data_IF_641242228632
#
_entry.id   IF_641242228632
#
_cell.length_a   1.000
_cell.length_b   1.000
_cell.length_c   1.000
_cell.angle_alpha   90.00
_cell.angle_beta   90.00
_cell.angle_gamma   90.00
#
_symmetry.space_group_name_H-M   'P 1'
#
loop_
_entity.id
_entity.type
_entity.pdbx_description
1 polymer ?
#
# COMPACT_ATOMS: atom_id res chain seq x y z
N UNK A 1 -26.11 16.17 -3.35
CA UNK A 1 -26.09 14.41 -2.87
C UNK A 1 -24.78 15.12 -1.42
N UNK A 2 -25.67 15.81 -0.48
CA UNK A 2 -24.72 15.63 1.07
C UNK A 2 -23.88 14.74 1.69
N UNK A 3 -22.77 14.08 1.46
CA UNK A 3 -22.29 13.00 2.05
C UNK A 3 -21.82 13.88 3.76
N UNK A 4 -22.15 13.71 4.33
CA UNK A 4 -20.91 14.71 5.84
C UNK A 4 -19.65 14.18 5.25
N UNK A 5 -18.35 14.76 5.80
CA UNK A 5 -17.27 14.26 5.47
C UNK A 5 -17.06 12.79 6.29
N UNK A 6 -16.47 11.96 5.58
CA UNK A 6 -15.51 10.79 5.79
C UNK A 6 -14.84 11.39 7.17
N UNK A 7 -14.89 10.39 8.40
CA UNK A 7 -14.31 10.78 9.50
C UNK A 7 -12.81 9.73 9.16
N UNK A 8 -12.81 8.58 8.67
CA UNK A 8 -11.86 7.35 8.28
C UNK A 8 -11.86 6.74 9.66
N UNK A 9 -12.44 6.27 10.14
CA UNK A 9 -12.78 5.67 11.66
C UNK A 9 -11.99 4.15 11.12
N UNK A 10 -12.05 3.48 10.26
CA UNK A 10 -12.21 2.02 9.78
C UNK A 10 -11.16 2.22 8.32
N UNK A 11 -10.34 1.49 8.16
CA UNK A 11 -9.78 1.12 6.95
C UNK A 11 -9.80 -0.57 6.72
N UNK A 12 -9.64 -0.83 5.68
CA UNK A 12 -9.20 -2.22 4.91
C UNK A 12 -7.68 -2.49 4.49
N UNK A 13 -7.42 -2.83 4.32
CA UNK A 13 -5.66 -3.79 3.98
C UNK A 13 -5.82 -5.10 3.34
N UNK A 14 -5.36 -4.86 1.83
CA UNK A 14 -4.81 -6.20 1.38
C UNK A 14 -3.54 -6.43 0.90
N UNK A 15 -2.77 -7.50 1.64
CA UNK A 15 -1.75 -7.56 1.70
C UNK A 15 -1.19 -8.88 0.37
N UNK A 16 -0.75 -8.81 -0.55
CA UNK A 16 -0.38 -9.81 -1.72
C UNK A 16 1.25 -9.90 -1.09
N UNK A 17 1.50 -11.21 -1.59
CA UNK A 17 2.65 -12.10 -1.46
C UNK A 17 3.11 -12.40 -2.87
N UNK A 18 4.11 -11.64 -3.36
CA UNK A 18 4.92 -11.74 -4.52
C UNK A 18 6.22 -13.02 -4.13
N UNK A 19 6.27 -13.87 -5.06
CA UNK A 19 7.54 -14.36 -4.88
C UNK A 19 8.36 -14.35 -6.31
N UNK A 20 9.50 -13.88 -6.24
CA UNK A 20 10.46 -13.33 -7.28
C UNK A 20 11.29 -15.42 -7.39
N UNK A 21 11.24 -15.21 -8.79
CA UNK A 21 11.84 -17.10 -9.32
C UNK A 21 13.25 -16.53 -9.44
N UNK A 22 13.61 -15.73 -9.55
CA UNK A 22 15.26 -15.89 -10.22
C UNK A 22 15.88 -15.11 -8.79
N UNK A 23 15.34 -14.54 -7.63
CA UNK A 23 16.35 -14.70 -6.54
C UNK A 23 15.33 -15.60 -5.45
N UNK A 24 14.91 -16.13 -5.48
CA UNK A 24 13.63 -16.62 -4.66
C UNK A 24 13.25 -15.70 -3.45
N UNK A 25 13.15 -14.92 -3.36
CA UNK A 25 13.06 -13.39 -2.68
C UNK A 25 11.83 -13.45 -2.49
N UNK A 26 10.93 -13.07 -1.49
CA UNK A 26 9.59 -12.67 -1.17
C UNK A 26 9.48 -10.95 -1.40
N UNK A 27 8.19 -10.63 -2.04
CA UNK A 27 8.07 -9.57 -1.73
C UNK A 27 6.11 -9.00 -1.17
N UNK A 28 6.06 -8.30 -0.38
CA UNK A 28 5.10 -8.09 0.83
C UNK A 28 4.57 -7.08 -0.41
N UNK A 29 3.33 -6.61 -0.69
CA UNK A 29 3.14 -5.88 -1.38
C UNK A 29 1.38 -5.03 -0.54
N UNK A 30 1.48 -4.09 -0.52
CA UNK A 30 0.38 -3.80 0.40
C UNK A 30 -0.68 -2.61 0.24
N UNK A 31 -1.80 -2.50 0.15
CA UNK A 31 -2.86 -1.75 -0.21
C UNK A 31 -3.84 -0.98 0.49
N UNK A 32 -4.61 -0.16 1.09
CA UNK A 32 -5.04 0.45 2.22
C UNK A 32 -5.88 1.35 1.93
N UNK A 33 -7.47 0.89 2.68
CA UNK A 33 -8.40 1.82 1.94
C UNK A 33 -9.40 2.37 3.13
N UNK A 34 -9.76 3.66 2.72
CA UNK A 34 -10.89 3.82 4.14
C UNK A 34 -12.18 2.66 3.85
N UNK A 35 -12.32 1.99 4.64
CA UNK A 35 -13.92 0.92 4.42
C UNK A 35 -15.42 1.90 4.30
N UNK A 36 -15.38 3.29 4.82
CA UNK A 36 -16.51 4.30 4.50
C UNK A 36 -16.40 5.30 3.22
N UNK A 37 -15.14 5.09 2.75
CA UNK A 37 -15.43 6.33 1.68
C UNK A 37 -14.52 5.94 0.39
N UNK A 38 -13.57 4.39 0.42
CA UNK A 38 -12.66 3.77 -0.45
C UNK A 38 -11.60 4.76 -0.59
N UNK A 39 -11.67 6.00 0.00
CA UNK A 39 -9.94 6.77 -0.22
C UNK A 39 -9.10 5.64 0.56
N UNK A 40 -7.84 5.79 -0.66
CA UNK A 40 -6.42 5.15 -0.61
C UNK A 40 -5.56 5.76 0.47
N UNK A 41 -4.80 5.13 1.15
CA UNK A 41 -4.35 5.55 2.28
C UNK A 41 -3.17 6.04 1.70
N UNK A 42 -2.17 6.97 1.48
CA UNK A 42 -1.13 7.42 1.03
C UNK A 42 0.26 7.08 2.47
N UNK A 43 1.06 5.92 1.41
CA UNK A 43 2.26 5.91 2.25
C UNK A 43 3.45 7.34 2.46
N UNK A 44 3.90 7.37 4.00
CA UNK A 44 4.62 8.82 3.57
C UNK A 44 5.98 8.22 4.13
N UNK A 45 7.01 8.97 3.35
CA UNK A 45 8.36 8.39 4.46
C UNK A 45 9.39 7.47 3.55
N UNK A 46 8.77 6.62 2.44
CA UNK A 46 9.04 5.41 2.10
C UNK A 46 9.56 5.86 0.56
N UNK A 47 10.40 5.46 0.02
CA UNK A 47 10.93 5.82 -1.55
C UNK A 47 10.19 5.53 -2.70
N UNK A 48 10.08 6.15 -3.71
CA UNK A 48 9.15 5.40 -4.74
C UNK A 48 10.19 4.64 -5.65
N UNK A 49 9.48 3.41 -5.95
CA UNK A 49 10.01 2.53 -7.07
C UNK A 49 9.85 1.39 -6.61
N UNK A 50 10.84 0.62 -6.15
CA UNK A 50 11.13 -0.93 -6.04
C UNK A 50 13.10 -1.38 -5.41
N UNK A 51 12.82 -1.34 -4.15
CA UNK A 51 13.41 -1.64 -3.25
C UNK A 51 13.58 -3.44 -2.63
N UNK A 52 14.89 -4.44 -3.72
CA UNK A 52 14.63 -5.92 -3.37
C UNK A 52 15.48 -6.32 -2.17
N UNK A 53 15.62 -4.68 -1.11
CA UNK A 53 16.31 -4.97 0.05
C UNK A 53 15.87 -4.12 1.47
N UNK A 54 14.90 -3.57 1.16
CA UNK A 54 14.10 -2.33 1.50
C UNK A 54 12.60 -2.42 1.77
N UNK A 55 12.58 -1.08 2.13
CA UNK A 55 11.04 -0.79 2.02
C UNK A 55 10.74 0.50 0.56
N UNK A 56 10.10 0.19 -0.62
CA UNK A 56 9.83 1.39 -1.62
C UNK A 56 8.23 1.44 -1.00
N UNK A 57 7.34 2.14 -1.98
CA UNK A 57 6.11 2.73 -2.85
C UNK A 57 5.88 2.64 -4.03
N UNK A 58 4.97 2.90 -4.51
CA UNK A 58 4.77 2.81 -6.20
C UNK A 58 4.74 4.23 -6.56
N UNK A 59 4.88 4.36 -7.77
CA UNK A 59 5.18 6.04 -8.04
C UNK A 59 3.76 7.19 -7.34
N UNK A 60 2.79 6.88 -7.10
CA UNK A 60 1.24 7.13 -6.26
C UNK A 60 1.57 7.43 -4.81
N UNK A 61 2.21 6.57 -4.47
CA UNK A 61 2.57 6.25 -3.21
C UNK A 61 1.21 5.31 -2.21
N UNK A 62 0.45 4.74 -2.87
CA UNK A 62 -0.60 4.01 -2.29
C UNK A 62 -0.65 2.69 -2.24
N UNK A 63 0.80 1.78 -2.80
CA UNK A 63 0.93 0.43 -2.31
C UNK A 63 2.46 0.92 -1.94
N UNK A 64 2.62 -0.16 -0.77
CA UNK A 64 3.86 -0.07 0.01
C UNK A 64 4.35 -1.85 -0.33
N UNK A 65 5.50 -1.52 -0.83
CA UNK A 65 6.20 -2.95 -1.26
C UNK A 65 7.39 -3.29 -0.20
N UNK A 66 7.78 -4.34 0.56
CA UNK A 66 7.96 -4.92 1.93
C UNK A 66 9.49 -6.20 1.45
N UNK A 67 10.43 -5.52 1.18
CA UNK A 67 11.19 -6.50 1.02
C UNK A 67 12.28 -7.24 1.69
#
# INVERSE_FOLDING_TARGET
MTSSPCKHEAFDSKVAITRMEDTGQFLAEITIECLQCHRPFQFLGLTPGLDLRGAAMDLDGLEARLA
#
